data_IF_131927387161
#
_entry.id   IF_131927387161
#
_cell.length_a   1.000
_cell.length_b   1.000
_cell.length_c   1.000
_cell.angle_alpha   90.00
_cell.angle_beta   90.00
_cell.angle_gamma   90.00
#
_symmetry.space_group_name_H-M   'P 1'
#
loop_
_entity.id
_entity.type
_entity.pdbx_description
1 polymer ?
#
# COMPACT_ATOMS: atom_id res chain seq x y z
N UNK A 1 4.92 -7.40 8.03
CA UNK A 1 5.29 -8.55 8.06
C UNK A 1 6.67 -8.53 8.49
N UNK A 2 7.80 -9.79 8.46
CA UNK A 2 9.14 -9.18 9.19
C UNK A 2 10.09 -8.84 7.87
N UNK A 3 10.58 -8.39 8.79
CA UNK A 3 12.09 -7.78 7.33
C UNK A 3 11.47 -6.39 6.60
N UNK A 4 10.53 -5.73 7.20
CA UNK A 4 10.10 -4.60 6.58
C UNK A 4 10.82 -3.80 6.83
N UNK A 5 10.96 -2.57 6.19
CA UNK A 5 11.93 -1.60 6.14
C UNK A 5 10.22 -0.17 5.86
N UNK A 6 10.18 0.55 6.34
CA UNK A 6 9.52 1.75 6.86
C UNK A 6 10.39 2.98 6.47
N UNK A 7 10.26 3.98 6.19
CA UNK A 7 10.78 5.17 5.96
C UNK A 7 9.95 6.16 6.91
N UNK A 8 10.38 7.41 7.03
CA UNK A 8 10.30 8.35 7.20
C UNK A 8 8.64 9.10 7.34
N UNK A 9 7.93 9.09 7.51
CA UNK A 9 6.58 9.78 7.49
C UNK A 9 6.00 9.26 6.29
N UNK A 10 5.73 8.21 6.49
CA UNK A 10 4.89 6.83 5.28
C UNK A 10 3.95 7.32 5.91
N UNK A 11 2.78 7.55 4.82
CA UNK A 11 0.99 7.64 5.35
C UNK A 11 0.52 6.74 4.87
N UNK A 12 -0.15 5.54 5.59
CA UNK A 12 -0.99 4.80 5.62
C UNK A 12 -2.18 5.43 5.95
N UNK A 13 -2.77 5.04 4.44
CA UNK A 13 -4.88 5.34 4.20
C UNK A 13 -5.36 4.71 4.66
N UNK A 14 -6.03 4.74 6.02
CA UNK A 14 -6.75 3.56 6.71
C UNK A 14 -7.63 4.16 6.70
N UNK A 15 -8.54 3.87 5.38
CA UNK A 15 -10.04 4.65 5.18
C UNK A 15 -10.95 3.43 5.08
N UNK A 16 -11.88 3.41 5.73
CA UNK A 16 -13.06 2.50 5.39
C UNK A 16 -13.84 3.51 4.56
N UNK A 17 -14.66 2.83 4.09
CA UNK A 17 -15.57 3.50 2.86
C UNK A 17 -17.23 3.73 3.79
N UNK A 18 -17.17 4.76 4.18
CA UNK A 18 -18.23 4.81 5.05
C UNK A 18 -19.40 5.34 4.19
N UNK A 19 -21.05 5.04 4.08
CA UNK A 19 -22.19 5.16 3.51
C UNK A 19 -23.14 5.91 4.67
N UNK A 20 -23.03 7.06 4.33
CA UNK A 20 -24.21 7.63 5.38
C UNK A 20 -25.56 6.72 5.10
N UNK A 21 -25.97 5.80 4.10
CA UNK A 21 -26.79 5.08 4.29
C UNK A 21 -27.07 3.90 3.46
N UNK A 22 -27.46 2.83 3.66
CA UNK A 22 -26.87 1.30 3.44
C UNK A 22 -28.01 1.30 2.39
N UNK A 23 -27.57 0.34 1.53
CA UNK A 23 -28.19 0.10 -0.25
C UNK A 23 -29.97 -0.37 0.74
N UNK A 24 -30.82 0.29 -0.01
CA UNK A 24 -32.28 0.40 0.51
C UNK A 24 -32.81 1.73 1.25
N UNK A 25 -31.77 2.38 1.73
CA UNK A 25 -32.06 3.23 2.30
C UNK A 25 -32.31 3.56 3.90
N UNK A 26 -31.39 2.35 4.30
CA UNK A 26 -31.47 2.26 6.00
C UNK A 26 -30.15 3.30 6.28
N UNK A 27 -29.85 3.50 7.34
CA UNK A 27 -29.11 4.46 7.82
C UNK A 27 -27.64 3.01 8.00
N UNK A 28 -26.62 4.23 7.93
CA UNK A 28 -25.41 3.11 8.02
C UNK A 28 -25.07 2.48 9.56
N UNK A 29 -24.68 1.50 9.60
CA UNK A 29 -24.08 0.47 10.98
C UNK A 29 -22.48 0.62 10.90
N UNK A 30 -22.63 -0.26 11.99
CA UNK A 30 -21.32 -0.54 11.73
C UNK A 30 -20.75 -2.24 10.97
N UNK A 31 -21.96 -2.67 10.65
CA UNK A 31 -21.71 -3.50 9.28
C UNK A 31 -21.21 -3.27 8.33
N UNK A 32 -21.79 -2.11 7.94
CA UNK A 32 -21.58 -1.36 6.49
C UNK A 32 -20.26 -0.58 6.45
N UNK A 33 -19.41 -0.83 7.43
CA UNK A 33 -18.12 -0.44 7.05
C UNK A 33 -17.21 -1.78 6.80
N UNK A 34 -16.26 -1.06 5.74
CA UNK A 34 -15.53 -2.05 5.42
C UNK A 34 -13.98 -1.40 5.51
N UNK A 35 -13.76 -2.56 6.34
CA UNK A 35 -12.14 -2.52 7.02
C UNK A 35 -11.27 -3.41 6.01
N UNK A 36 -10.49 -3.26 4.88
CA UNK A 36 -9.38 -3.38 3.95
C UNK A 36 -8.21 -3.20 4.30
N UNK A 37 -7.10 -4.29 5.25
CA UNK A 37 -6.07 -4.04 5.48
C UNK A 37 -5.02 -3.73 4.30
N UNK A 38 -4.35 -2.74 4.64
CA UNK A 38 -3.41 -2.59 3.94
C UNK A 38 -2.12 -3.80 4.24
N UNK A 39 -1.48 -4.35 3.58
CA UNK A 39 -0.43 -5.18 4.03
C UNK A 39 0.77 -5.01 3.13
N UNK A 40 2.42 -4.50 4.07
CA UNK A 40 3.61 -5.14 3.91
C UNK A 40 4.37 -6.27 3.82
N UNK A 41 4.22 -6.80 2.89
CA UNK A 41 5.06 -8.37 3.24
C UNK A 41 6.26 -8.27 3.26
N UNK A 42 6.94 -9.23 3.75
CA UNK A 42 7.97 -9.70 3.97
C UNK A 42 9.39 -9.32 3.15
N UNK A 43 10.30 -8.73 3.80
CA UNK A 43 11.23 -8.21 3.23
C UNK A 43 11.22 -6.77 2.42
N UNK A 44 9.49 -6.14 2.46
CA UNK A 44 9.10 -4.36 1.38
C UNK A 44 10.02 -3.32 2.32
N UNK A 45 10.26 -2.57 1.26
CA UNK A 45 10.92 -1.63 1.36
C UNK A 45 9.98 -0.17 1.35
N UNK A 46 9.24 0.71 2.51
CA UNK A 46 8.69 1.75 1.88
C UNK A 46 9.74 2.75 2.37
N UNK A 47 9.84 3.38 0.78
CA UNK A 47 10.65 4.78 0.78
C UNK A 47 9.62 5.94 2.10
N UNK A 48 10.73 7.30 2.46
CA UNK A 48 10.19 7.97 2.83
C UNK A 48 9.02 8.92 2.32
N UNK A 49 8.12 9.38 3.29
CA UNK A 49 6.82 10.53 2.61
C UNK A 49 6.02 9.57 1.46
N UNK A 50 6.06 8.20 1.74
CA UNK A 50 4.92 7.34 0.92
C UNK A 50 3.62 7.88 1.51
N UNK A 51 2.91 7.53 0.32
CA UNK A 51 1.59 7.26 0.56
C UNK A 51 1.18 6.57 0.36
N UNK A 52 0.18 5.06 1.23
CA UNK A 52 -0.25 3.87 0.74
C UNK A 52 -1.55 3.87 1.06
N UNK A 53 -2.60 3.62 0.00
CA UNK A 53 -4.01 3.62 -0.06
C UNK A 53 -4.34 2.53 0.66
N UNK A 54 -5.51 2.77 1.59
CA UNK A 54 -5.79 1.64 2.19
C UNK A 54 -6.39 0.14 1.22
N UNK A 55 -6.12 -0.63 2.00
CA UNK A 55 -6.34 -2.06 1.27
C UNK A 55 -5.43 -2.69 0.31
N UNK A 56 -4.09 -1.60 0.42
CA UNK A 56 -3.07 -2.55 -0.71
C UNK A 56 -1.85 -3.23 -0.09
N UNK A 57 -1.75 -3.74 -0.89
CA UNK A 57 -1.00 -5.08 -0.83
C UNK A 57 0.95 -4.61 -1.48
N UNK A 58 1.65 -4.54 -0.57
CA UNK A 58 2.75 -4.43 -1.02
C UNK A 58 3.65 -5.60 -0.95
N UNK A 59 4.26 -6.33 -2.47
CA UNK A 59 4.10 -7.54 -2.34
C UNK A 59 5.84 -7.54 -1.78
N UNK A 60 6.21 -8.91 -1.45
CA UNK A 60 7.73 -9.47 -0.53
C UNK A 60 8.67 -8.87 -1.34
N UNK A 61 9.50 -8.14 -0.52
CA UNK A 61 10.92 -7.82 -1.21
C UNK A 61 10.63 -6.64 -2.51
N UNK A 62 9.60 -6.32 -2.72
CA UNK A 62 9.44 -4.86 -3.11
C UNK A 62 9.72 -3.67 -2.78
N UNK A 63 10.11 -2.64 -3.43
CA UNK A 63 10.53 -1.67 -2.88
C UNK A 63 9.56 -0.29 -3.59
N UNK A 64 8.96 0.41 -2.50
CA UNK A 64 8.76 2.02 -3.32
C UNK A 64 9.22 2.91 -3.27
N UNK A 65 9.56 3.72 -3.76
CA UNK A 65 10.45 4.95 -3.94
C UNK A 65 9.87 6.00 -3.19
N UNK A 66 10.83 6.80 -2.36
CA UNK A 66 10.51 7.73 -1.60
C UNK A 66 9.15 8.90 -2.40
N UNK A 67 8.32 9.32 -1.40
CA UNK A 67 7.73 10.42 -2.00
C UNK A 67 6.14 9.83 -3.04
N UNK A 68 6.71 8.55 -2.79
CA UNK A 68 5.19 7.67 -3.82
C UNK A 68 4.20 7.85 -3.37
N UNK A 69 3.06 7.62 -4.26
CA UNK A 69 1.60 7.92 -3.90
C UNK A 69 1.11 6.29 -4.48
N UNK A 70 1.05 5.56 -3.67
CA UNK A 70 0.62 3.71 -3.97
C UNK A 70 -0.83 3.13 -3.97
N UNK A 71 -2.02 3.54 -5.14
CA UNK A 71 -2.99 3.54 -5.14
C UNK A 71 -3.08 2.09 -5.33
N UNK A 72 -2.23 1.12 -5.68
CA UNK A 72 -2.74 -0.76 -6.41
C UNK A 72 -1.49 -1.44 -5.82
N UNK A 73 -2.10 -2.55 -6.28
CA UNK A 73 -1.16 -3.54 -4.74
C UNK A 73 0.03 -3.42 -6.01
N UNK A 74 1.28 -3.55 -5.25
CA UNK A 74 2.82 -3.98 -5.82
C UNK A 74 3.41 -5.40 -5.20
N UNK A 75 3.67 -5.57 -7.01
CA UNK A 75 4.11 -7.16 -7.03
C UNK A 75 4.86 -7.19 -6.53
N UNK A 76 5.45 -8.66 -5.52
CA UNK A 76 6.44 -8.81 -5.44
C UNK A 76 7.53 -8.69 -6.03
N UNK A 77 9.17 -8.39 -5.58
CA UNK A 77 10.00 -8.07 -6.19
C UNK A 77 10.67 -7.30 -7.41
N UNK A 78 9.56 -5.74 -6.69
CA UNK A 78 9.31 -5.11 -8.14
C UNK A 78 9.79 -3.60 -7.39
N UNK A 79 10.37 -2.47 -7.92
CA UNK A 79 10.29 -1.61 -7.70
C UNK A 79 9.38 -0.53 -8.12
N UNK A 80 8.81 0.05 -7.28
CA UNK A 80 7.52 1.12 -8.15
C UNK A 80 7.86 2.58 -7.73
N UNK A 81 7.47 3.43 -8.18
CA UNK A 81 7.68 4.72 -7.68
C UNK A 81 7.07 5.77 -8.57
N UNK A 82 6.43 7.00 -7.94
CA UNK A 82 5.48 8.08 -8.58
C UNK A 82 4.33 8.49 -7.76
N UNK A 83 3.42 9.15 -8.59
CA UNK A 83 2.61 9.75 -7.98
C UNK A 83 1.71 9.62 -9.27
N UNK A 84 0.41 8.61 -9.64
CA UNK A 84 0.80 7.55 -8.95
C UNK A 84 1.85 6.85 -8.86
N UNK A 85 2.35 6.01 -8.25
CA UNK A 85 2.83 4.84 -8.29
C UNK A 85 3.03 3.76 -9.20
N UNK A 86 4.16 3.74 -10.00
CA UNK A 86 4.11 2.52 -11.41
C UNK A 86 5.42 1.78 -11.24
N UNK A 87 5.27 0.76 -11.68
CA UNK A 87 6.66 -0.23 -11.70
C UNK A 87 7.31 0.32 -12.40
N UNK A 88 8.39 0.20 -12.26
CA UNK A 88 9.55 1.07 -12.84
C UNK A 88 10.93 -0.50 -13.10
N UNK A 89 10.46 -1.34 -12.67
CA UNK A 89 11.20 -2.58 -13.15
C UNK A 89 11.40 -3.92 -11.69
N UNK A 90 11.38 -4.91 -12.13
CA UNK A 90 11.72 -5.77 -11.28
C UNK A 90 12.87 -5.62 -11.12
N UNK A 91 13.26 -6.34 -9.88
CA UNK A 91 14.46 -6.65 -8.96
C UNK A 91 15.11 -8.09 -9.18
N UNK A 92 16.24 -8.23 -9.76
CA UNK A 92 17.04 -9.46 -10.49
C UNK A 92 17.94 -9.36 -9.50
N UNK A 93 18.49 -10.71 -9.28
CA UNK A 93 19.80 -11.26 -8.27
C UNK A 93 21.06 -10.70 -8.92
N UNK A 94 21.05 -10.01 -10.12
CA UNK A 94 22.51 -10.10 -10.72
C UNK A 94 22.42 -8.42 -9.95
N UNK A 95 21.35 -7.77 -9.66
CA UNK A 95 21.39 -6.71 -9.50
C UNK A 95 21.69 -6.28 -7.65
N UNK A 96 22.40 -7.20 -7.37
CA UNK A 96 22.72 -6.78 -5.87
C UNK A 96 24.22 -5.97 -5.42
N UNK A 97 23.42 -4.81 -4.70
CA UNK A 97 24.80 -4.41 -4.28
C UNK A 97 25.72 -4.42 -3.26
#
# INVERSE_FOLDING_TARGET
EDDVFIGHNVTFINDMYPRSTVEGGGLQTEADWVCIPTLIKKGASVGSSTTILAGVTVGEKAIVGAGSVVTKDVPPGTIVAGNPAKILRKITEEKKR
#
